data_IF_996125291730
#
_entry.id   IF_996125291730
#
_cell.length_a   1.000
_cell.length_b   1.000
_cell.length_c   1.000
_cell.angle_alpha   90.00
_cell.angle_beta   90.00
_cell.angle_gamma   90.00
#
_symmetry.space_group_name_H-M   'P 1'
#
loop_
_entity.id
_entity.type
_entity.pdbx_description
1 polymer ?
#
# COMPACT_ATOMS: atom_id res chain seq x y z
N UNK A 1 -10.29 55.60 40.17
CA UNK A 1 -10.98 54.57 39.81
C UNK A 1 -10.49 54.15 38.50
N UNK A 2 -10.32 52.62 38.19
CA UNK A 2 -9.49 51.71 37.45
C UNK A 2 -9.35 51.56 36.38
N UNK A 3 -9.16 51.87 35.39
CA UNK A 3 -9.49 51.94 33.57
C UNK A 3 -8.06 51.18 33.22
N UNK A 4 -7.10 51.00 33.89
CA UNK A 4 -5.61 50.29 33.91
C UNK A 4 -5.53 48.85 34.35
N UNK A 5 -6.37 48.61 34.96
CA UNK A 5 -6.57 47.14 35.78
C UNK A 5 -7.17 46.73 34.67
N UNK A 6 -8.80 46.79 33.62
CA UNK A 6 -9.27 46.38 33.20
C UNK A 6 -8.72 45.22 31.94
N UNK A 7 -7.99 46.44 31.43
CA UNK A 7 -7.16 46.35 29.86
C UNK A 7 -6.12 44.98 30.12
N UNK A 8 -5.72 44.89 31.93
CA UNK A 8 -4.67 44.09 31.31
C UNK A 8 -5.23 42.72 31.48
N UNK A 9 -6.56 42.20 32.93
CA UNK A 9 -7.31 41.25 32.72
C UNK A 9 -7.91 40.65 31.43
N UNK A 10 -8.87 41.87 30.48
CA UNK A 10 -8.95 41.02 29.06
C UNK A 10 -7.76 41.06 28.08
N UNK A 11 -6.51 41.45 28.24
CA UNK A 11 -5.61 40.56 27.69
C UNK A 11 -5.29 39.25 27.96
N UNK A 12 -4.94 38.89 29.47
CA UNK A 12 -4.47 37.70 29.83
C UNK A 12 -6.06 36.94 29.25
N UNK A 13 -7.21 37.20 29.76
CA UNK A 13 -8.31 35.92 29.10
C UNK A 13 -8.19 35.79 27.65
N UNK A 14 -8.21 36.64 26.74
CA UNK A 14 -7.52 36.45 25.39
C UNK A 14 -6.68 35.66 25.13
N UNK A 15 -5.77 35.74 25.52
CA UNK A 15 -4.34 35.20 25.64
C UNK A 15 -4.92 33.51 26.26
N UNK A 16 -5.61 33.61 27.02
CA UNK A 16 -6.33 32.17 27.90
C UNK A 16 -7.03 31.14 26.68
N UNK A 17 -7.79 32.09 26.26
CA UNK A 17 -8.97 31.92 25.19
C UNK A 17 -8.41 31.17 23.63
N UNK A 18 -7.17 32.32 23.29
CA UNK A 18 -6.43 31.71 21.98
C UNK A 18 -5.27 30.75 22.35
N UNK A 19 -4.86 29.93 23.38
CA UNK A 19 -4.26 28.89 23.81
C UNK A 19 -5.09 27.82 23.87
N UNK A 20 -5.98 27.93 24.30
CA UNK A 20 -6.97 27.17 24.55
C UNK A 20 -8.07 26.80 23.35
N UNK A 21 -8.10 27.93 22.29
CA UNK A 21 -8.43 27.06 20.64
C UNK A 21 -7.24 27.05 20.08
N UNK A 22 -6.07 27.06 19.94
CA UNK A 22 -5.00 27.01 19.43
C UNK A 22 -4.55 24.90 20.45
N UNK A 23 -5.20 24.75 21.13
CA UNK A 23 -5.45 23.58 21.59
C UNK A 23 -6.51 22.92 21.08
N UNK A 24 -7.38 23.02 20.23
CA UNK A 24 -8.40 22.51 19.78
C UNK A 24 -8.09 21.83 18.47
N UNK A 25 -6.97 21.85 17.77
CA UNK A 25 -6.46 20.85 16.57
C UNK A 25 -5.74 20.15 17.83
N UNK A 26 -6.05 18.81 18.01
CA UNK A 26 -5.76 17.93 18.85
C UNK A 26 -5.15 16.98 18.33
N UNK A 27 -3.78 17.17 17.69
CA UNK A 27 -3.03 15.80 16.86
C UNK A 27 -2.80 15.28 18.14
N UNK A 28 -3.54 14.11 18.25
CA UNK A 28 -3.15 13.01 19.16
C UNK A 28 -2.10 12.07 18.55
N UNK A 29 -0.93 12.21 18.81
CA UNK A 29 0.37 11.28 18.76
C UNK A 29 -0.49 9.80 19.65
N UNK A 30 -0.25 8.59 19.29
CA UNK A 30 -0.60 7.43 19.78
C UNK A 30 0.83 6.78 19.50
N UNK A 31 2.14 6.40 19.99
CA UNK A 31 3.26 5.69 19.70
C UNK A 31 2.74 4.32 20.52
N UNK A 32 3.22 3.57 19.12
CA UNK A 32 3.27 1.92 19.72
C UNK A 32 4.40 1.62 19.20
N UNK A 33 5.30 0.74 20.04
CA UNK A 33 6.51 0.10 19.35
C UNK A 33 6.84 -1.42 19.36
N UNK A 34 7.25 -1.52 18.12
CA UNK A 34 7.57 -2.59 17.93
C UNK A 34 9.11 -3.21 18.07
N UNK A 35 9.39 -3.77 18.72
CA UNK A 35 10.65 -3.74 19.65
C UNK A 35 11.18 -5.42 19.09
N UNK A 36 12.93 -5.01 18.47
CA UNK A 36 13.84 -5.76 18.90
C UNK A 36 14.78 -4.73 20.02
N UNK A 37 16.08 -5.48 20.59
CA UNK A 37 16.69 -4.95 21.45
C UNK A 37 17.72 -3.37 20.64
N UNK A 38 17.80 -3.71 19.32
CA UNK A 38 18.75 -3.00 17.84
C UNK A 38 17.58 -2.29 16.85
N UNK A 39 16.64 -2.49 16.80
CA UNK A 39 16.17 -2.12 15.68
C UNK A 39 14.39 -1.96 16.39
N UNK A 40 13.69 -0.64 16.56
CA UNK A 40 12.48 -0.28 17.12
C UNK A 40 11.95 0.39 16.04
N UNK A 41 10.56 -0.33 15.52
CA UNK A 41 9.64 0.57 14.99
C UNK A 41 8.45 1.14 15.58
N UNK A 42 8.47 2.23 15.69
CA UNK A 42 7.07 3.27 16.00
C UNK A 42 5.99 3.93 15.39
N UNK A 43 4.88 3.21 15.56
CA UNK A 43 3.77 3.89 14.81
C UNK A 43 3.46 5.15 15.26
N UNK A 44 3.21 5.93 14.40
CA UNK A 44 2.72 7.33 14.71
C UNK A 44 1.54 7.87 13.82
N UNK A 45 0.48 8.15 14.94
CA UNK A 45 -1.09 8.02 14.22
C UNK A 45 -0.92 9.80 14.45
N UNK A 46 -1.34 10.31 13.34
CA UNK A 46 -2.10 11.64 13.21
C UNK A 46 -2.92 11.95 12.90
N UNK A 47 -4.33 12.44 13.86
CA UNK A 47 -5.72 12.48 13.51
C UNK A 47 -5.99 13.90 12.88
N UNK A 48 -6.84 14.12 11.53
CA UNK A 48 -7.32 14.91 10.99
C UNK A 48 -8.45 15.13 10.79
N UNK A 49 -9.16 16.43 11.44
CA UNK A 49 -10.63 16.09 11.11
C UNK A 49 -10.71 16.94 9.77
N UNK A 50 -11.83 16.19 8.53
CA UNK A 50 -11.82 16.57 7.26
C UNK A 50 -13.50 16.79 7.79
N UNK A 51 -13.33 18.57 7.58
CA UNK A 51 -14.40 19.32 7.70
C UNK A 51 -15.35 19.75 6.95
N UNK A 52 -15.51 18.78 5.29
CA UNK A 52 -16.25 18.14 4.59
C UNK A 52 -17.08 16.89 4.43
N UNK A 53 -16.34 16.22 5.56
CA UNK A 53 -17.05 15.06 5.47
C UNK A 53 -17.83 14.72 7.35
N UNK A 54 -17.11 15.86 7.93
CA UNK A 54 -17.21 15.86 9.11
C UNK A 54 -16.37 14.44 9.57
N UNK A 55 -15.54 13.97 9.39
CA UNK A 55 -14.93 12.62 9.75
C UNK A 55 -13.41 12.68 10.54
N UNK A 56 -13.36 12.64 11.32
CA UNK A 56 -11.75 12.28 11.68
C UNK A 56 -11.15 11.20 10.64
N UNK A 57 -9.96 11.72 9.89
CA UNK A 57 -8.87 10.67 9.11
C UNK A 57 -7.92 10.85 10.07
N UNK A 58 -7.94 9.32 10.30
CA UNK A 58 -6.40 8.68 10.87
C UNK A 58 -5.45 8.45 9.85
N UNK A 59 -4.12 8.64 9.99
CA UNK A 59 -3.27 8.61 8.87
C UNK A 59 -2.10 7.88 9.90
N UNK A 60 -1.31 6.44 9.92
CA UNK A 60 -0.78 6.26 10.49
C UNK A 60 0.87 5.91 9.69
N UNK A 61 1.41 6.81 10.30
CA UNK A 61 2.81 6.40 10.00
C UNK A 61 3.91 5.66 10.59
N UNK A 62 5.06 5.36 10.13
CA UNK A 62 6.07 4.49 10.93
C UNK A 62 7.47 5.20 11.16
N UNK A 63 7.79 5.36 12.30
CA UNK A 63 9.08 6.00 12.66
C UNK A 63 10.50 4.90 12.89
N UNK A 64 11.52 4.85 12.23
CA UNK A 64 12.56 3.63 12.39
C UNK A 64 13.57 4.50 13.39
N UNK A 65 13.92 3.27 14.43
CA UNK A 65 15.21 3.92 14.95
C UNK A 65 16.11 2.58 15.28
N UNK A 66 17.34 2.80 14.85
CA UNK A 66 18.79 1.86 15.09
C UNK A 66 19.39 2.42 16.47
N UNK A 67 19.48 1.37 16.73
CA UNK A 67 20.42 1.45 18.28
C UNK A 67 20.00 3.07 18.88
N UNK A 68 18.83 3.67 18.65
CA UNK A 68 17.98 4.46 20.14
C UNK A 68 17.75 5.44 19.03
N UNK A 69 18.78 6.17 18.40
CA UNK A 69 18.98 6.89 16.72
C UNK A 69 18.07 7.15 16.10
N UNK A 70 16.69 8.30 15.81
CA UNK A 70 16.15 7.89 14.41
C UNK A 70 16.48 7.83 13.17
N UNK A 71 15.91 6.91 12.36
CA UNK A 71 16.91 6.39 10.82
C UNK A 71 16.12 7.80 10.05
N UNK A 72 17.01 8.78 9.52
CA UNK A 72 16.69 9.71 8.67
C UNK A 72 16.36 9.21 7.15
N UNK A 73 15.95 9.89 6.31
CA UNK A 73 15.71 9.68 5.09
C UNK A 73 16.75 9.92 4.27
N UNK A 74 18.18 10.73 4.67
CA UNK A 74 18.81 10.25 3.93
C UNK A 74 19.78 8.90 4.43
N UNK A 75 19.55 8.25 5.54
CA UNK A 75 20.03 7.29 6.05
C UNK A 75 19.90 6.02 5.34
N UNK A 76 18.32 6.75 5.42
CA UNK A 76 17.40 5.24 4.60
C UNK A 76 17.10 4.89 3.20
N UNK A 77 17.91 6.08 2.28
CA UNK A 77 18.04 6.04 0.99
C UNK A 77 19.72 5.82 0.67
N UNK A 78 20.61 5.64 1.52
CA UNK A 78 21.53 5.36 1.48
C UNK A 78 22.06 4.07 1.61
N UNK A 79 20.77 3.24 2.47
CA UNK A 79 20.15 1.72 2.69
C UNK A 79 19.83 1.01 1.45
N UNK A 80 18.91 1.68 1.08
CA UNK A 80 18.14 1.36 0.12
C UNK A 80 18.87 1.34 -1.46
N UNK A 81 20.11 2.55 -1.45
CA UNK A 81 20.65 1.71 -2.58
C UNK A 81 19.84 2.30 -4.28
N UNK A 82 19.48 3.13 -3.76
CA UNK A 82 18.46 3.48 -5.29
C UNK A 82 19.12 4.63 -5.28
N UNK A 83 19.73 5.26 -6.64
CA UNK A 83 20.30 6.17 -6.66
C UNK A 83 18.92 7.37 -6.97
N UNK A 84 18.05 7.33 -7.72
CA UNK A 84 16.55 7.83 -7.81
C UNK A 84 16.18 8.50 -6.66
N UNK A 85 16.56 7.58 -5.21
CA UNK A 85 15.79 8.40 -4.80
C UNK A 85 16.54 8.63 -2.96
N UNK A 86 17.76 9.39 -4.13
CA UNK A 86 18.95 10.08 -2.61
C UNK A 86 18.17 10.92 -1.91
N UNK A 87 17.48 12.05 -2.85
CA UNK A 87 16.80 13.02 -2.64
C UNK A 87 15.21 13.43 -1.99
N UNK A 88 14.59 12.42 -2.31
CA UNK A 88 13.38 11.87 -1.44
C UNK A 88 13.40 12.07 0.13
N UNK A 89 11.83 12.08 0.04
CA UNK A 89 11.58 12.17 1.42
C UNK A 89 9.84 11.42 1.63
N UNK A 90 10.99 10.05 2.51
CA UNK A 90 9.83 8.87 2.85
C UNK A 90 9.20 8.85 3.43
N UNK A 91 7.67 8.36 3.38
CA UNK A 91 7.08 7.79 4.60
C UNK A 91 6.98 6.59 4.36
N UNK A 92 7.20 5.94 5.47
CA UNK A 92 6.55 4.91 5.71
C UNK A 92 5.11 4.30 6.68
N UNK A 93 4.51 3.42 5.46
CA UNK A 93 3.07 3.60 5.63
C UNK A 93 2.67 1.95 6.44
N UNK A 94 3.25 1.14 6.52
CA UNK A 94 2.89 -0.27 7.12
C UNK A 94 5.01 -0.27 7.55
N UNK A 95 4.34 -1.84 8.69
CA UNK A 95 5.53 -2.23 9.48
C UNK A 95 4.99 -3.36 9.91
N UNK A 96 5.68 -4.86 9.71
CA UNK A 96 5.82 -6.06 10.14
C UNK A 96 6.73 -6.53 10.91
N UNK A 97 6.88 -7.00 12.18
CA UNK A 97 7.86 -7.64 12.52
C UNK A 97 8.01 -9.03 12.51
N UNK A 98 8.86 -9.12 11.43
CA UNK A 98 9.66 -10.54 10.50
C UNK A 98 9.98 -11.56 12.38
N UNK A 99 10.55 -11.00 12.90
CA UNK A 99 11.80 -11.67 14.17
C UNK A 99 12.56 -10.54 15.01
N UNK A 100 13.26 -11.49 16.25
CA UNK A 100 14.12 -10.47 17.32
C UNK A 100 15.12 -9.41 16.50
N UNK A 101 15.31 -9.19 15.02
CA UNK A 101 16.02 -8.84 14.40
C UNK A 101 15.59 -7.97 13.32
N UNK A 102 14.73 -8.38 12.73
CA UNK A 102 14.02 -8.04 11.19
C UNK A 102 12.64 -7.31 11.18
N UNK A 103 12.35 -6.53 10.28
CA UNK A 103 11.07 -5.90 10.09
C UNK A 103 10.83 -5.54 8.63
N UNK A 104 9.79 -6.00 7.80
CA UNK A 104 9.25 -5.82 6.75
C UNK A 104 8.73 -4.49 6.95
N UNK A 105 8.61 -3.85 6.19
CA UNK A 105 8.58 -1.95 5.85
C UNK A 105 7.99 -1.86 4.43
N UNK A 106 6.50 -1.05 4.07
CA UNK A 106 6.23 -0.80 3.41
C UNK A 106 6.12 1.00 3.07
N UNK A 107 7.30 1.53 2.13
CA UNK A 107 7.82 3.10 2.36
C UNK A 107 6.95 3.60 1.02
N UNK A 108 6.93 5.02 0.58
CA UNK A 108 6.70 5.23 -0.64
C UNK A 108 7.29 7.07 -0.30
N UNK A 109 7.62 7.64 -1.68
CA UNK A 109 8.16 8.78 -1.46
C UNK A 109 7.16 9.84 -1.05
N UNK A 110 6.71 11.26 -1.17
CA UNK A 110 6.02 12.00 -0.02
C UNK A 110 4.69 12.13 -1.45
N UNK A 111 4.49 11.94 -2.60
CA UNK A 111 3.48 12.24 -3.43
C UNK A 111 3.23 10.86 -4.06
N UNK A 112 3.80 9.77 -3.36
CA UNK A 112 3.87 8.61 -3.97
C UNK A 112 3.24 7.70 -5.37
N UNK A 113 4.70 8.35 -6.07
CA UNK A 113 5.07 8.27 -7.37
C UNK A 113 6.06 7.14 -7.47
N UNK A 114 6.40 6.70 -6.09
CA UNK A 114 7.54 5.12 -5.66
C UNK A 114 7.01 5.30 -4.61
N UNK A 115 7.44 3.60 -4.72
CA UNK A 115 6.98 2.95 -3.84
C UNK A 115 8.18 1.73 -3.13
N UNK A 116 8.66 1.35 -1.84
CA UNK A 116 9.55 0.08 -1.65
C UNK A 116 8.49 -0.67 -0.84
N UNK A 117 8.75 -1.97 -0.83
CA UNK A 117 9.24 -2.69 0.07
C UNK A 117 10.47 -3.43 0.86
N UNK A 118 10.98 -3.66 1.98
CA UNK A 118 12.00 -3.27 2.43
C UNK A 118 11.87 -4.48 3.28
N UNK A 119 13.15 -5.54 3.26
CA UNK A 119 13.44 -6.22 4.66
C UNK A 119 14.55 -5.15 5.50
N UNK A 120 14.06 -4.64 6.83
CA UNK A 120 15.29 -3.84 7.30
C UNK A 120 15.72 -5.02 8.68
N UNK A 121 16.94 -4.95 8.89
CA UNK A 121 16.94 -6.10 9.67
C UNK A 121 18.42 -5.35 10.47
N UNK A 122 18.64 -5.55 11.95
CA UNK A 122 20.37 -5.75 12.57
C UNK A 122 20.93 -6.74 12.73
N UNK A 123 22.12 -6.05 11.65
CA UNK A 123 23.36 -7.47 12.28
C UNK A 123 24.47 -6.82 12.23
N UNK A 124 24.68 -7.48 13.60
CA UNK A 124 26.45 -6.61 14.80
C UNK A 124 26.00 -5.12 15.08
N UNK A 125 24.85 -4.99 15.27
CA UNK A 125 24.44 -3.35 15.55
C UNK A 125 24.72 -2.47 14.64
N UNK A 126 24.78 -2.95 13.42
CA UNK A 126 24.50 -1.92 12.15
C UNK A 126 22.94 -2.20 11.35
N UNK A 127 22.30 -1.25 11.16
CA UNK A 127 21.00 -1.74 9.92
C UNK A 127 21.48 -2.07 8.75
N UNK A 128 20.90 -3.12 8.39
CA UNK A 128 20.90 -3.60 6.70
C UNK A 128 19.58 -3.84 6.15
N UNK A 129 19.23 -2.97 5.08
CA UNK A 129 18.05 -3.26 4.31
C UNK A 129 18.32 -3.73 2.68
N UNK A 130 17.39 -4.62 3.07
CA UNK A 130 17.51 -6.02 1.80
C UNK A 130 15.79 -4.92 1.07
N UNK A 131 15.97 -4.46 -0.41
CA UNK A 131 15.06 -4.68 -1.40
C UNK A 131 14.45 -5.73 -1.81
N UNK A 132 13.13 -5.75 -1.37
CA UNK A 132 12.23 -6.86 -1.45
C UNK A 132 11.39 -6.76 -2.98
N UNK A 133 10.90 -5.48 -3.02
CA UNK A 133 10.14 -4.62 -4.12
C UNK A 133 10.33 -3.27 -4.30
N UNK A 134 10.16 -3.20 -5.47
CA UNK A 134 10.31 -1.73 -6.05
C UNK A 134 9.21 -1.31 -6.87
N UNK A 135 8.57 -0.37 -6.66
CA UNK A 135 7.69 0.17 -7.67
C UNK A 135 6.93 1.23 -7.93
N UNK A 136 6.24 1.89 -8.92
CA UNK A 136 5.50 3.45 -9.01
C UNK A 136 4.20 3.20 -8.31
N UNK A 137 3.55 1.63 -7.90
CA UNK A 137 2.20 1.86 -7.58
C UNK A 137 2.28 0.84 -6.17
N UNK A 138 1.04 1.17 -5.25
CA UNK A 138 0.96 0.74 -3.98
C UNK A 138 1.85 -0.38 -3.66
N UNK A 139 2.86 -0.61 -3.01
CA UNK A 139 3.68 -1.34 -2.40
C UNK A 139 3.36 -1.92 -1.02
N UNK A 140 2.02 -1.54 -0.52
CA UNK A 140 1.23 -2.03 0.84
C UNK A 140 1.26 -3.04 1.18
N UNK A 141 1.20 -3.69 2.21
CA UNK A 141 0.90 -4.79 2.77
C UNK A 141 -0.52 -4.94 2.78
N UNK A 142 -1.58 -5.89 2.35
CA UNK A 142 -2.95 -6.16 2.82
C UNK A 142 -3.22 -7.24 3.26
N UNK A 143 -4.33 -6.98 4.11
CA UNK A 143 -4.67 -8.66 4.57
C UNK A 143 -4.42 -9.56 3.80
N UNK A 144 -4.02 -10.57 3.88
CA UNK A 144 -3.59 -11.97 3.37
C UNK A 144 -4.55 -13.21 4.43
N UNK A 145 -4.36 -14.34 3.91
CA UNK A 145 -4.84 -15.55 4.58
C UNK A 145 -3.96 -15.62 6.39
N UNK A 146 -4.45 -15.97 7.20
CA UNK A 146 -3.79 -15.70 8.52
C UNK A 146 -2.88 -16.41 8.41
N UNK A 147 -1.20 -15.84 8.78
CA UNK A 147 0.25 -16.37 9.06
C UNK A 147 0.93 -15.98 7.40
N UNK A 148 0.14 -15.48 6.71
CA UNK A 148 0.67 -14.96 5.35
C UNK A 148 0.24 -13.68 5.32
N UNK A 149 1.04 -12.42 4.94
CA UNK A 149 1.04 -10.94 3.90
C UNK A 149 1.57 -10.84 2.22
N UNK A 150 0.73 -10.21 2.07
CA UNK A 150 0.39 -10.11 0.61
C UNK A 150 0.85 -8.63 0.30
N UNK A 151 1.68 -8.09 -0.17
CA UNK A 151 2.53 -7.31 -0.96
C UNK A 151 2.38 -7.41 -2.82
N UNK A 152 2.17 -6.04 -2.84
CA UNK A 152 1.47 -5.69 -4.27
C UNK A 152 2.56 -4.45 -5.29
N UNK A 153 3.09 -4.86 -6.10
CA UNK A 153 4.21 -3.99 -7.16
C UNK A 153 3.25 -3.43 -8.04
N UNK A 154 4.47 -2.58 -8.98
CA UNK A 154 4.11 -2.27 -10.10
C UNK A 154 4.27 -3.25 -11.02
N UNK A 155 3.36 -3.14 -12.27
CA UNK A 155 3.47 -3.81 -13.15
C UNK A 155 2.58 -5.74 -13.18
N UNK A 156 1.68 -5.60 -12.04
CA UNK A 156 1.01 -6.81 -11.64
C UNK A 156 1.86 -7.69 -10.73
N UNK A 157 3.31 -7.32 -10.09
CA UNK A 157 3.31 -8.34 -9.06
C UNK A 157 2.68 -8.27 -7.76
N UNK A 158 2.46 -9.51 -7.40
CA UNK A 158 2.20 -9.63 -5.95
C UNK A 158 3.52 -11.06 -5.36
N UNK A 159 3.45 -10.68 -4.07
CA UNK A 159 4.46 -11.13 -3.62
C UNK A 159 3.92 -11.81 -2.19
N UNK A 160 3.20 -12.88 -2.22
CA UNK A 160 3.44 -13.51 -0.27
C UNK A 160 4.34 -13.69 0.19
N UNK A 161 4.50 -13.14 1.48
CA UNK A 161 5.10 -13.13 2.67
C UNK A 161 4.52 -13.91 3.87
N UNK A 162 5.50 -15.30 4.16
CA UNK A 162 5.18 -16.00 5.83
C UNK A 162 6.37 -15.96 6.78
N UNK A 163 5.95 -15.45 7.40
CA UNK A 163 6.84 -14.62 9.17
C UNK A 163 7.21 -15.70 9.49
N UNK A 164 6.37 -17.14 9.47
CA UNK A 164 7.50 -17.95 10.22
C UNK A 164 6.97 -19.58 9.85
N UNK A 165 7.44 -20.05 8.84
CA UNK A 165 9.33 -19.70 9.07
C UNK A 165 8.95 -18.56 7.86
N UNK A 166 10.04 -17.57 7.89
CA UNK A 166 10.18 -16.88 6.90
C UNK A 166 10.52 -17.27 5.65
N UNK A 167 9.39 -17.04 4.57
CA UNK A 167 9.19 -17.18 3.14
C UNK A 167 9.07 -15.87 1.80
N UNK A 168 9.04 -16.32 1.78
CA UNK A 168 9.17 -14.93 -0.25
C UNK A 168 8.30 -15.30 -1.16
N UNK A 169 7.39 -15.02 -1.83
CA UNK A 169 6.84 -16.21 -2.78
C UNK A 169 6.02 -14.88 -3.83
N UNK A 170 6.75 -15.02 -5.24
CA UNK A 170 6.66 -14.09 -6.10
C UNK A 170 5.41 -15.07 -7.27
N UNK A 171 4.61 -13.71 -7.47
CA UNK A 171 3.07 -14.81 -7.61
C UNK A 171 3.29 -13.14 -8.73
N UNK A 172 2.69 -13.78 -10.41
CA UNK A 172 2.67 -12.88 -11.44
C UNK A 172 0.92 -12.41 -11.74
N UNK A 173 0.85 -11.17 -11.62
CA UNK A 173 -0.72 -10.60 -11.77
C UNK A 173 -1.12 -9.90 -10.14
N UNK A 174 -1.97 -8.67 -10.76
CA UNK A 174 -2.42 -8.61 -9.44
C UNK A 174 -3.79 -9.24 -9.20
N UNK A 175 -2.88 -10.45 -8.07
CA UNK A 175 -4.22 -11.47 -7.49
C UNK A 175 -4.05 -11.06 -6.18
N UNK A 176 -5.51 -11.27 -5.78
CA UNK A 176 -6.52 -11.13 -4.57
C UNK A 176 -6.18 -12.32 -4.11
N UNK A 177 -5.54 -12.83 -2.35
CA UNK A 177 -5.48 -14.44 -2.18
C UNK A 177 -6.29 -14.02 -1.27
N UNK A 178 -7.16 -15.29 -1.39
CA UNK A 178 -8.80 -15.79 -0.86
C UNK A 178 -8.36 -17.07 -0.50
N UNK A 179 -7.32 -17.57 -0.14
CA UNK A 179 -7.09 -18.68 0.50
C UNK A 179 -5.57 -19.70 0.79
N UNK A 180 -4.94 -19.86 1.35
CA UNK A 180 -3.81 -20.36 1.17
C UNK A 180 -3.22 -22.10 2.39
N UNK A 181 -3.58 -22.52 1.99
CA UNK A 181 -3.28 -24.17 2.04
C UNK A 181 -1.78 -24.90 1.84
N UNK A 182 -0.77 -24.87 2.61
CA UNK A 182 0.51 -25.68 2.43
C UNK A 182 1.12 -24.17 1.31
N UNK A 183 1.40 -25.16 0.58
CA UNK A 183 2.01 -24.07 -0.78
C UNK A 183 1.22 -24.22 -1.85
N UNK A 184 -0.43 -24.11 -1.60
CA UNK A 184 -0.89 -23.71 -3.09
C UNK A 184 -1.71 -22.82 -2.13
N UNK A 185 -2.12 -21.90 -2.83
CA UNK A 185 -2.84 -20.17 -2.91
C UNK A 185 -4.24 -20.46 -4.12
N UNK A 186 -5.13 -20.47 -3.56
CA UNK A 186 -6.22 -19.92 -3.74
C UNK A 186 -6.10 -18.27 -4.24
N UNK A 187 -5.99 -18.23 -5.77
CA UNK A 187 -6.03 -16.75 -6.36
C UNK A 187 -7.02 -15.93 -6.84
N UNK A 188 -7.41 -14.70 -6.92
CA UNK A 188 -8.76 -14.10 -7.87
C UNK A 188 -8.13 -12.85 -8.10
N UNK A 189 -8.17 -12.33 -9.45
CA UNK A 189 -8.16 -11.57 -10.12
C UNK A 189 -9.29 -10.99 -11.24
N UNK A 190 -9.18 -10.01 -11.76
CA UNK A 190 -10.12 -9.28 -12.52
C UNK A 190 -9.19 -8.99 -13.84
N UNK A 191 -9.39 -9.53 -14.92
CA UNK A 191 -8.73 -9.42 -15.60
C UNK A 191 -10.12 -8.77 -16.92
N UNK A 192 -10.24 -6.95 -16.93
CA UNK A 192 -10.84 -6.49 -17.25
C UNK A 192 -10.19 -6.49 -18.89
N UNK A 193 -9.43 -7.13 -19.79
CA UNK A 193 -9.04 -6.66 -20.70
C UNK A 193 -9.49 -7.96 -21.53
N UNK A 194 -10.24 -8.70 -20.78
CA UNK A 194 -10.68 -10.13 -21.26
C UNK A 194 -12.76 -10.32 -20.80
N UNK A 195 -12.46 -9.40 -19.86
CA UNK A 195 -14.14 -9.09 -19.19
C UNK A 195 -14.25 -10.36 -18.23
N UNK A 196 -13.29 -10.79 -17.79
CA UNK A 196 -13.25 -12.03 -16.46
C UNK A 196 -12.67 -11.94 -15.42
N UNK A 197 -13.51 -12.80 -14.51
CA UNK A 197 -12.52 -12.38 -13.41
C UNK A 197 -11.97 -14.07 -13.22
N UNK A 198 -11.19 -14.29 -12.96
CA UNK A 198 -10.52 -15.63 -12.70
C UNK A 198 -10.50 -15.75 -11.36
N UNK A 199 -10.48 -17.39 -10.96
CA UNK A 199 -9.86 -17.67 -9.64
C UNK A 199 -9.54 -18.88 -10.01
N UNK A 200 -8.01 -19.13 -9.62
CA UNK A 200 -7.16 -19.78 -9.85
C UNK A 200 -6.76 -20.40 -8.68
N UNK A 201 -6.36 -22.12 -8.86
CA UNK A 201 -5.24 -22.42 -7.84
C UNK A 201 -3.94 -22.45 -8.29
N UNK A 202 -2.73 -21.81 -7.54
CA UNK A 202 -1.15 -21.67 -7.80
C UNK A 202 -0.51 -22.39 -7.11
N UNK A 203 0.35 -22.98 -7.97
CA UNK A 203 1.50 -23.73 -6.53
C UNK A 203 2.69 -21.89 -5.94
N UNK A 204 2.48 -21.81 -4.62
CA UNK A 204 3.34 -20.55 -4.24
C UNK A 204 4.73 -20.50 -4.61
N UNK A 205 5.25 -21.53 -4.34
CA UNK A 205 6.58 -21.85 -4.94
C UNK A 205 7.26 -21.36 -5.89
N UNK A 206 6.12 -22.11 -6.88
CA UNK A 206 6.33 -22.05 -8.33
C UNK A 206 5.42 -21.34 -9.39
N UNK A 207 4.47 -20.26 -9.05
CA UNK A 207 3.60 -19.67 -9.54
C UNK A 207 2.60 -20.67 -10.68
N UNK A 208 3.05 -21.71 -10.17
CA UNK A 208 2.50 -22.51 -11.31
C UNK A 208 0.87 -22.76 -11.49
N UNK A 209 0.58 -22.28 -12.34
CA UNK A 209 -1.00 -22.84 -12.14
C UNK A 209 -1.40 -24.21 -12.08
N UNK A 210 -2.19 -24.43 -10.97
CA UNK A 210 -2.72 -25.80 -11.02
C UNK A 210 -4.41 -26.12 -11.57
N UNK A 211 -5.12 -25.05 -11.63
CA UNK A 211 -6.19 -25.40 -11.87
C UNK A 211 -6.83 -23.69 -11.99
N UNK A 212 -7.81 -23.51 -13.08
CA UNK A 212 -7.91 -22.18 -13.05
C UNK A 212 -9.65 -21.90 -13.64
N UNK A 213 -10.62 -21.35 -13.31
CA UNK A 213 -11.74 -21.04 -13.65
C UNK A 213 -11.78 -19.60 -14.29
N UNK A 214 -12.48 -19.28 -15.22
CA UNK A 214 -12.15 -18.06 -16.22
C UNK A 214 -14.35 -17.52 -15.74
N UNK A 215 -14.55 -16.77 -15.55
CA UNK A 215 -15.95 -16.44 -15.61
C UNK A 215 -16.03 -15.07 -15.65
N UNK A 216 -17.49 -15.12 -16.79
CA UNK A 216 -17.96 -13.76 -17.64
C UNK A 216 -17.98 -12.42 -16.68
N UNK A 217 -17.15 -11.43 -16.58
CA UNK A 217 -18.24 -10.14 -15.71
C UNK A 217 -19.68 -9.76 -16.32
N UNK A 218 -19.66 -10.44 -17.64
CA UNK A 218 -21.63 -9.69 -17.97
C UNK A 218 -22.19 -10.75 -17.59
N UNK A 219 -22.21 -11.98 -16.75
CA UNK A 219 -22.53 -12.40 -15.97
C UNK A 219 -22.87 -12.67 -14.44
N UNK A 220 -21.93 -12.58 -13.86
CA UNK A 220 -21.91 -12.35 -12.69
C UNK A 220 -21.17 -10.84 -11.91
N UNK A 221 -21.54 -10.55 -11.05
CA UNK A 221 -21.29 -9.08 -10.23
C UNK A 221 -20.11 -9.31 -9.85
N UNK A 222 -19.11 -8.29 -9.83
CA UNK A 222 -17.97 -8.76 -8.86
C UNK A 222 -18.31 -8.45 -7.32
N UNK A 223 -17.11 -9.70 -6.54
CA UNK A 223 -17.54 -9.19 -5.31
C UNK A 223 -16.59 -8.44 -4.46
N UNK A 224 -17.15 -7.35 -3.66
CA UNK A 224 -15.98 -6.74 -3.26
C UNK A 224 -15.29 -7.41 -2.24
N UNK A 225 -13.91 -7.62 -2.82
CA UNK A 225 -13.28 -8.83 -1.63
C UNK A 225 -12.19 -7.84 -1.01
N UNK A 226 -12.04 -6.66 -1.93
CA UNK A 226 -10.74 -5.78 -1.68
C UNK A 226 -10.50 -5.33 -0.20
N UNK A 227 -11.68 -5.08 0.71
CA UNK A 227 -11.72 -4.60 1.95
C UNK A 227 -12.19 -5.65 2.89
N UNK A 228 -12.71 -7.25 1.88
CA UNK A 228 -12.95 -7.89 2.73
C UNK A 228 -11.95 -8.88 3.80
N UNK A 229 -12.35 -9.10 4.92
CA UNK A 229 -11.45 -10.17 5.76
C UNK A 229 -11.21 -11.86 4.81
N UNK A 230 -9.76 -11.89 5.46
CA UNK A 230 -9.42 -12.83 4.66
C UNK A 230 -10.49 -14.33 5.37
N UNK A 231 -10.83 -14.35 6.31
CA UNK A 231 -12.36 -15.10 6.74
C UNK A 231 -13.54 -15.20 5.52
N UNK A 232 -13.97 -13.84 5.22
CA UNK A 232 -15.00 -13.32 4.54
C UNK A 232 -14.19 -14.54 2.56
N UNK A 233 -13.30 -13.47 2.50
CA UNK A 233 -12.56 -13.98 1.13
C UNK A 233 -13.24 -15.98 0.95
N UNK A 234 -12.08 -16.29 2.23
CA UNK A 234 -12.28 -17.51 2.34
C UNK A 234 -13.28 -18.01 2.11
N UNK A 235 -13.93 -17.71 3.01
CA UNK A 235 -15.87 -18.17 2.86
C UNK A 235 -16.68 -18.27 1.80
N UNK A 236 -16.75 -17.05 1.12
CA UNK A 236 -16.56 -16.54 -0.04
C UNK A 236 -16.34 -17.80 -1.56
N UNK A 237 -15.07 -18.38 -1.31
CA UNK A 237 -14.15 -19.25 -2.39
C UNK A 237 -15.33 -20.37 -2.23
N UNK A 238 -15.33 -21.12 -0.63
CA UNK A 238 -16.09 -22.62 -0.35
C UNK A 238 -17.83 -22.26 -1.01
N UNK A 239 -18.14 -20.76 -0.59
CA UNK A 239 -19.61 -20.68 -1.19
C UNK A 239 -19.93 -20.54 -2.71
N UNK A 240 -19.00 -20.42 -3.20
CA UNK A 240 -19.29 -20.29 -4.51
C UNK A 240 -18.92 -21.65 -5.86
N UNK A 241 -17.81 -22.15 -4.98
CA UNK A 241 -16.46 -23.09 -6.20
C UNK A 241 -16.45 -24.62 -4.88
N UNK A 242 -16.68 -24.80 -6.11
CA UNK A 242 -15.92 -26.49 -5.30
C UNK A 242 -14.02 -26.71 -5.41
N UNK A 243 -13.49 -26.93 -4.57
CA UNK A 243 -12.40 -26.86 -4.78
C UNK A 243 -11.45 -28.25 -4.28
N UNK A 244 -10.40 -28.67 -5.08
CA UNK A 244 -10.08 -29.81 -4.39
C UNK A 244 -8.02 -29.84 -4.90
N UNK A 245 -7.38 -30.00 -4.11
CA UNK A 245 -5.85 -29.57 -4.39
C UNK A 245 -5.27 -31.30 -4.18
N UNK A 246 -6.23 -32.50 -4.26
CA UNK A 246 -5.37 -33.42 -4.32
C UNK A 246 -4.69 -33.64 -5.74
N UNK A 247 -4.84 -35.04 -5.66
CA UNK A 247 -3.90 -35.59 -7.52
C UNK A 247 -4.10 -34.95 -8.39
N UNK A 248 -5.15 -34.34 -8.51
CA UNK A 248 -5.70 -33.74 -9.52
C UNK A 248 -6.83 -32.41 -9.13
N UNK A 249 -6.07 -31.15 -8.87
CA UNK A 249 -6.06 -29.91 -8.09
C UNK A 249 -7.30 -29.61 -9.92
N UNK A 250 -8.76 -28.69 -8.58
CA UNK A 250 -9.53 -28.28 -9.67
C UNK A 250 -10.10 -27.00 -8.90
N UNK A 251 -10.79 -26.63 -9.50
CA UNK A 251 -11.44 -25.14 -9.17
C UNK A 251 -12.53 -25.14 -9.76
N UNK A 252 -14.31 -25.24 -9.49
CA UNK A 252 -15.35 -24.96 -10.32
C UNK A 252 -16.47 -24.70 -9.74
N UNK A 253 -17.42 -24.05 -10.08
CA UNK A 253 -18.23 -22.97 -9.85
C UNK A 253 -19.49 -24.11 -9.03
N UNK A 254 -19.47 -23.91 -8.08
CA UNK A 254 -21.03 -25.32 -7.65
C UNK A 254 -22.16 -24.86 -8.29
N UNK A 255 -22.62 -25.82 -8.36
CA UNK A 255 -24.41 -25.92 -9.38
C UNK A 255 -25.13 -24.95 -8.68
N UNK A 256 -25.09 -24.67 -7.28
CA UNK A 256 -25.59 -23.98 -5.95
C UNK A 256 -24.78 -22.60 -5.90
N UNK A 257 -24.02 -22.14 -6.44
CA UNK A 257 -23.12 -21.02 -6.33
C UNK A 257 -23.48 -19.52 -5.84
N UNK A 258 -23.66 -19.25 -4.82
CA UNK A 258 -24.14 -17.89 -4.34
C UNK A 258 -23.51 -17.03 -5.06
N UNK A 259 -22.45 -16.65 -6.36
CA UNK A 259 -22.26 -15.29 -6.90
C UNK A 259 -23.62 -15.02 -7.39
N UNK A 260 -23.65 -13.58 -7.08
CA UNK A 260 -24.52 -12.64 -7.78
C UNK A 260 -24.53 -12.34 -9.28
N UNK A 261 -25.87 -12.63 -9.95
CA UNK A 261 -25.51 -12.23 -11.20
C UNK A 261 -26.14 -10.35 -11.36
N UNK A 262 -25.12 -10.17 -12.52
CA UNK A 262 -25.23 -8.78 -13.06
C UNK A 262 -26.31 -8.63 -13.57
N UNK A 263 -27.31 -7.59 -13.91
CA UNK A 263 -28.04 -7.02 -14.59
C UNK A 263 -27.60 -6.65 -16.19
N UNK A 264 -27.85 -6.56 -16.94
CA UNK A 264 -27.84 -5.59 -18.22
C UNK A 264 -27.48 -4.05 -17.77
N UNK A 265 -28.56 -3.53 -16.87
CA UNK A 265 -28.20 -2.25 -16.91
C UNK A 265 -26.99 -1.88 -15.85
N UNK A 266 -26.91 -2.54 -15.01
CA UNK A 266 -25.61 -2.42 -14.01
C UNK A 266 -24.72 -2.78 -14.79
N UNK A 267 -24.62 -3.86 -15.87
CA UNK A 267 -23.64 -4.30 -16.71
C UNK A 267 -23.25 -2.80 -17.37
N UNK A 268 -24.22 -2.40 -17.97
CA UNK A 268 -23.73 -0.74 -19.02
C UNK A 268 -23.49 -0.01 -18.24
N UNK A 269 -23.89 0.12 -16.58
CA UNK A 269 -23.01 1.31 -15.82
C UNK A 269 -21.52 1.11 -15.45
N UNK A 270 -21.15 0.02 -15.55
CA UNK A 270 -19.90 -0.32 -15.45
C UNK A 270 -19.07 -0.32 -16.71
N UNK A 271 -19.07 -0.37 -17.66
CA UNK A 271 -18.52 -0.46 -18.49
C UNK A 271 -18.77 1.22 -19.34
N UNK A 272 -19.36 2.07 -19.00
CA UNK A 272 -19.29 3.31 -19.29
C UNK A 272 -18.22 3.86 -18.20
N UNK A 273 -18.09 3.74 -16.88
CA UNK A 273 -17.32 4.12 -15.67
C UNK A 273 -15.91 3.61 -16.20
N UNK A 274 -15.44 2.11 -16.99
CA UNK A 274 -13.92 1.66 -17.19
C UNK A 274 -13.94 2.38 -18.51
N UNK A 275 -15.16 3.00 -19.17
CA UNK A 275 -14.25 3.99 -19.95
C UNK A 275 -13.71 5.48 -19.88
N UNK A 276 -14.61 6.34 -19.09
CA UNK A 276 -14.14 7.07 -18.37
C UNK A 276 -13.03 7.38 -17.74
N UNK A 277 -12.48 5.91 -16.76
CA UNK A 277 -11.17 5.99 -15.89
C UNK A 277 -10.04 5.80 -16.69
N UNK A 278 -10.21 5.00 -18.38
CA UNK A 278 -9.11 4.75 -19.39
C UNK A 278 -8.84 5.88 -19.75
N UNK A 279 -10.02 7.41 -19.81
CA UNK A 279 -9.80 8.66 -20.47
C UNK A 279 -8.73 9.73 -18.86
N UNK A 280 -9.91 9.38 -18.18
CA UNK A 280 -8.66 10.31 -16.57
C UNK A 280 -7.31 9.68 -17.09
N UNK A 281 -7.15 7.98 -17.47
CA UNK A 281 -5.50 7.47 -17.04
C UNK A 281 -4.56 8.22 -17.85
N UNK A 282 -5.16 7.99 -19.04
CA UNK A 282 -5.04 8.93 -20.52
C UNK A 282 -4.55 10.35 -20.31
N UNK A 283 -5.20 11.41 -19.74
CA UNK A 283 -5.20 12.15 -19.84
C UNK A 283 -3.73 12.61 -18.07
N UNK A 284 -3.68 11.78 -17.52
CA UNK A 284 -3.07 11.92 -16.28
C UNK A 284 -1.90 12.03 -17.10
N UNK A 285 -1.16 10.40 -17.60
CA UNK A 285 -0.16 10.07 -18.50
C UNK A 285 0.15 11.43 -19.24
N UNK A 286 -0.48 11.60 -20.16
CA UNK A 286 -0.31 12.73 -20.93
C UNK A 286 0.54 14.05 -20.41
N UNK A 287 -0.42 14.57 -18.89
CA UNK A 287 -0.03 15.57 -18.58
C UNK A 287 1.73 15.32 -17.42
N UNK A 288 1.60 14.05 -16.95
CA UNK A 288 3.13 13.52 -16.03
C UNK A 288 3.80 14.00 -17.51
N UNK A 289 3.83 13.41 -18.81
CA UNK A 289 4.66 13.15 -20.05
C UNK A 289 4.54 14.78 -20.42
N UNK A 290 4.38 15.21 -20.11
CA UNK A 290 4.44 17.00 -20.85
C UNK A 290 4.76 17.95 -19.55
N UNK A 291 5.32 17.35 -18.27
CA UNK A 291 5.81 18.05 -17.21
C UNK A 291 7.41 17.70 -17.13
N UNK A 292 7.63 15.56 -17.08
CA UNK A 292 8.88 15.79 -17.34
C UNK A 292 9.56 15.85 -18.40
N UNK A 293 8.56 16.20 -20.01
CA UNK A 293 9.48 17.21 -21.32
C UNK A 293 9.81 18.25 -20.81
N UNK A 294 9.29 19.02 -20.06
CA UNK A 294 9.26 20.84 -19.59
C UNK A 294 10.49 20.68 -18.56
N UNK A 295 10.45 19.54 -17.37
CA UNK A 295 11.86 19.56 -16.69
C UNK A 295 12.95 19.29 -17.40
N UNK A 296 12.99 18.32 -18.49
CA UNK A 296 14.06 17.70 -19.04
C UNK A 296 14.83 19.30 -20.02
N UNK A 297 13.55 20.03 -20.67
CA UNK A 297 14.29 21.13 -21.24
C UNK A 297 14.54 22.49 -20.24
N UNK A 298 14.25 22.39 -19.60
CA UNK A 298 14.96 23.55 -18.09
C UNK A 298 16.39 22.75 -17.61
N UNK A 299 16.16 21.63 -17.68
CA UNK A 299 17.80 21.26 -17.44
C UNK A 299 18.74 21.04 -18.07
N UNK A 300 18.40 20.92 -19.68
CA UNK A 300 19.04 21.25 -21.03
C UNK A 300 19.30 22.82 -20.83
N UNK A 301 18.37 23.55 -21.07
CA UNK A 301 18.74 25.22 -20.87
C UNK A 301 19.85 25.77 -19.73
N UNK A 302 19.53 25.00 -18.57
CA UNK A 302 20.56 25.61 -17.65
C UNK A 302 21.92 24.94 -17.85
N UNK A 303 21.84 23.30 -18.35
CA UNK A 303 23.31 23.55 -18.88
C UNK A 303 24.14 23.94 -20.15
N UNK A 304 23.54 24.68 -20.77
CA UNK A 304 23.82 25.15 -22.00
C UNK A 304 24.07 26.44 -21.74
N UNK A 305 23.45 27.00 -20.86
CA UNK A 305 23.74 28.42 -20.32
C UNK A 305 24.56 28.38 -19.73
N UNK A 306 25.22 27.54 -18.58
CA UNK A 306 26.53 27.09 -17.63
C UNK A 306 27.69 27.05 -18.64
N UNK A 307 27.58 26.44 -19.75
CA UNK A 307 28.69 26.73 -20.73
C UNK A 307 29.32 27.57 -21.11
N UNK A 308 27.72 28.48 -21.71
CA UNK A 308 28.38 29.79 -22.28
C UNK A 308 28.79 30.51 -21.64
N UNK A 309 28.78 30.37 -20.18
CA UNK A 309 29.29 31.09 -18.91
C UNK A 309 30.86 30.91 -18.72
N UNK A 310 31.13 29.44 -19.16
CA UNK A 310 32.67 29.17 -19.12
C UNK A 310 33.42 29.59 -20.13
N UNK A 311 33.14 29.77 -20.92
CA UNK A 311 33.81 30.01 -22.42
C UNK A 311 33.96 31.55 -23.09
#
# INVERSE_FOLDING_TARGET
MNTRSYSVLLGAALLVCAVLLAGGCARTKRDTVFSSGTLKVVAVTESRLDINVSKYQHYTTYEIYVDGSRLSDKEFSTLLQDPDAVDDQFVHTDAVVLDEGAVLMASHNRDSSRCWTTRLFASGGRPMLENVMQGSVDCGIRPAPPGWRALYGDRSDLLLVREHPFQVHPIAGYWYVLWIDGDVAALYQKDRDHERFVVRLARISSDTTLAEQALPMHTYAEPDLLYASPELRRQWLFDSFTVSIGDAPSIQPRPDHQLDTITPEVWAEYQENDRQNKELDAQARAAGDAWRQAQRREVMDKDATERDIKE
#
